data_IF_348490622557
#
_entry.id   IF_348490622557
#
_cell.length_a   1.000
_cell.length_b   1.000
_cell.length_c   1.000
_cell.angle_alpha   90.00
_cell.angle_beta   90.00
_cell.angle_gamma   90.00
#
_symmetry.space_group_name_H-M   'P 1'
#
loop_
_entity.id
_entity.type
_entity.pdbx_description
1 polymer ?
#
# COMPACT_ATOMS: atom_id res chain seq x y z
N UNK A 1 69.93 -29.68 33.93
CA UNK A 1 69.62 -30.31 34.09
C UNK A 1 68.00 -30.25 35.15
N UNK A 2 67.26 -29.46 34.39
CA UNK A 2 65.47 -29.60 33.90
C UNK A 2 64.62 -29.92 35.02
N UNK A 3 63.62 -28.73 34.92
CA UNK A 3 62.32 -28.75 35.45
C UNK A 3 61.75 -27.88 35.69
N UNK A 4 60.84 -26.32 35.40
CA UNK A 4 60.12 -25.98 35.91
C UNK A 4 58.45 -26.37 36.10
N UNK A 5 58.30 -26.15 37.42
CA UNK A 5 56.42 -26.39 37.37
C UNK A 5 55.58 -25.16 36.69
N UNK A 6 54.82 -25.50 36.13
CA UNK A 6 53.75 -24.81 35.61
C UNK A 6 52.91 -24.38 37.12
N UNK A 7 52.27 -23.55 36.52
CA UNK A 7 51.38 -22.93 37.04
C UNK A 7 50.39 -22.02 36.26
N UNK A 8 49.15 -22.53 35.78
CA UNK A 8 48.08 -21.55 35.08
C UNK A 8 47.22 -20.36 36.01
N UNK A 9 47.61 -19.44 35.11
CA UNK A 9 46.79 -17.89 35.78
C UNK A 9 45.72 -18.02 34.11
N UNK A 10 44.15 -18.61 34.30
CA UNK A 10 43.41 -18.43 33.74
C UNK A 10 42.90 -16.78 32.90
N UNK A 11 43.42 -16.68 32.44
CA UNK A 11 42.57 -15.87 31.19
C UNK A 11 41.61 -15.64 31.46
N UNK A 12 40.09 -14.91 31.76
CA UNK A 12 38.75 -14.82 31.32
C UNK A 12 38.33 -13.90 30.43
N UNK A 13 38.48 -14.64 29.38
CA UNK A 13 38.18 -13.61 28.17
C UNK A 13 36.49 -13.66 28.26
N UNK A 14 36.23 -12.51 28.71
CA UNK A 14 34.86 -11.92 28.91
C UNK A 14 34.22 -11.97 27.15
N UNK A 15 32.92 -13.14 27.01
CA UNK A 15 32.24 -13.08 25.81
C UNK A 15 31.94 -11.86 25.55
N UNK A 16 32.00 -10.62 25.03
CA UNK A 16 31.23 -9.72 24.79
C UNK A 16 29.89 -10.39 23.63
N UNK A 17 28.97 -10.88 24.27
CA UNK A 17 27.73 -11.30 23.48
C UNK A 17 27.00 -10.40 22.82
N UNK A 18 27.78 -10.32 21.07
CA UNK A 18 26.71 -9.12 20.06
C UNK A 18 25.56 -8.97 20.73
N UNK A 19 25.09 -7.90 21.27
CA UNK A 19 23.67 -7.41 21.44
C UNK A 19 22.80 -7.30 20.16
N UNK A 20 21.92 -8.39 19.47
CA UNK A 20 21.40 -7.93 18.42
C UNK A 20 20.90 -6.43 18.82
N UNK A 21 21.36 -5.59 17.46
CA UNK A 21 20.84 -4.28 18.01
C UNK A 21 19.29 -5.22 16.59
N UNK A 22 18.10 -4.65 17.35
CA UNK A 22 16.94 -4.75 16.64
C UNK A 22 17.05 -4.01 15.63
N UNK A 23 17.35 -4.65 14.46
CA UNK A 23 16.79 -3.57 13.20
C UNK A 23 15.88 -2.89 13.51
N UNK A 24 15.21 -1.25 13.79
CA UNK A 24 13.89 -1.02 13.64
C UNK A 24 13.51 -1.22 12.12
N UNK A 25 12.47 -2.66 11.95
CA UNK A 25 12.17 -2.70 10.59
C UNK A 25 10.57 -2.05 10.29
N UNK A 26 10.69 -1.13 9.39
CA UNK A 26 9.32 -0.19 9.27
C UNK A 26 8.18 -0.92 9.24
N UNK A 27 8.58 -2.57 8.31
CA UNK A 27 7.34 -3.02 8.01
C UNK A 27 7.88 -4.65 8.63
N UNK A 28 7.59 -4.61 9.77
CA UNK A 28 7.26 -6.05 10.69
C UNK A 28 6.18 -6.98 9.77
N UNK A 29 6.81 -7.94 9.50
CA UNK A 29 5.62 -9.23 8.51
C UNK A 29 6.15 -10.44 8.50
N UNK A 30 6.18 -10.86 10.25
CA UNK A 30 6.56 -11.84 10.57
C UNK A 30 5.54 -12.69 11.16
N UNK A 31 4.19 -12.05 11.61
CA UNK A 31 2.82 -12.76 11.28
C UNK A 31 1.37 -12.43 10.74
N UNK A 32 0.93 -13.08 10.29
CA UNK A 32 -0.20 -12.65 9.74
C UNK A 32 -1.30 -10.97 10.73
N UNK A 33 -1.16 -11.29 11.84
CA UNK A 33 -1.73 -10.11 12.91
C UNK A 33 -0.13 -8.95 12.13
N UNK A 34 0.62 -8.83 12.50
CA UNK A 34 1.88 -8.06 12.03
C UNK A 34 1.30 -7.69 10.36
N UNK A 35 1.50 -8.36 9.73
CA UNK A 35 1.23 -7.90 7.85
C UNK A 35 -0.19 -7.37 8.08
N UNK A 36 -1.37 -7.73 9.00
CA UNK A 36 -2.71 -6.81 8.78
C UNK A 36 -2.36 -5.44 9.52
N UNK A 37 -1.79 -5.60 10.71
CA UNK A 37 -1.37 -3.97 11.26
C UNK A 37 -0.92 -3.47 10.54
N UNK A 38 0.26 -3.78 9.86
CA UNK A 38 1.74 -3.02 8.81
C UNK A 38 0.83 -2.58 7.34
N UNK A 39 0.22 -3.48 7.12
CA UNK A 39 -0.58 -3.04 5.61
C UNK A 39 -1.43 -1.62 6.08
N UNK A 40 -1.93 -1.17 6.93
CA UNK A 40 -2.58 -0.49 7.12
C UNK A 40 -1.74 1.07 6.28
N UNK A 41 -0.50 1.11 6.85
CA UNK A 41 0.72 2.21 6.35
C UNK A 41 0.46 2.43 4.68
N UNK A 42 0.94 1.17 3.78
CA UNK A 42 0.38 1.50 2.51
C UNK A 42 -0.97 1.90 2.21
N UNK A 43 -2.17 1.83 2.70
CA UNK A 43 -2.89 1.79 2.47
C UNK A 43 -3.13 3.70 2.80
N UNK A 44 -2.86 3.47 4.07
CA UNK A 44 -2.61 5.35 4.15
C UNK A 44 -2.06 6.12 2.90
N UNK A 45 -0.45 5.66 3.02
CA UNK A 45 -0.06 6.40 1.90
C UNK A 45 0.08 6.12 0.41
N UNK A 46 -1.39 5.35 0.12
CA UNK A 46 -1.33 4.96 -0.99
C UNK A 46 -2.78 6.08 -1.29
N UNK A 47 -4.07 6.09 -0.20
CA UNK A 47 -5.14 6.79 -0.46
C UNK A 47 -4.59 8.52 -0.52
N UNK A 48 -3.37 9.19 0.07
CA UNK A 48 -2.81 10.15 0.15
C UNK A 48 -2.77 11.25 -1.49
N UNK A 49 -2.30 10.22 -2.29
CA UNK A 49 -2.59 10.28 -4.20
C UNK A 49 -4.18 10.82 -4.03
N UNK A 50 -5.26 10.37 -3.59
CA UNK A 50 -6.82 10.19 -4.32
C UNK A 50 -7.20 11.56 -3.50
N UNK A 51 -7.81 12.21 -4.50
CA UNK A 51 -8.28 13.86 -4.03
C UNK A 51 -10.05 13.77 -4.32
N UNK A 52 -10.31 12.79 -4.98
CA UNK A 52 -11.52 12.57 -5.38
C UNK A 52 -12.53 12.42 -4.49
N UNK A 53 -12.97 12.11 -2.84
CA UNK A 53 -13.41 12.18 -2.31
C UNK A 53 -13.63 14.06 -1.40
N UNK A 54 -12.91 15.10 -1.74
CA UNK A 54 -12.40 16.34 -1.57
C UNK A 54 -13.82 16.97 -2.49
N UNK A 55 -14.07 18.02 -1.66
CA UNK A 55 -15.19 19.36 -2.42
C UNK A 55 -14.56 19.63 -4.15
N UNK A 56 -15.36 19.40 -4.87
CA UNK A 56 -15.02 19.89 -6.69
C UNK A 56 -13.67 19.20 -7.60
N UNK A 57 -13.93 18.18 -6.67
CA UNK A 57 -13.15 16.64 -7.22
C UNK A 57 -14.12 16.00 -7.96
N UNK A 58 -13.46 14.90 -8.77
CA UNK A 58 -14.18 13.67 -9.80
C UNK A 58 -13.73 12.43 -9.02
N UNK A 59 -14.76 12.53 -8.38
CA UNK A 59 -14.84 10.79 -7.47
C UNK A 59 -14.39 9.27 -8.89
N UNK A 60 -13.57 8.91 -7.75
CA UNK A 60 -13.10 7.72 -8.11
C UNK A 60 -11.51 7.67 -9.45
N UNK A 61 -11.44 8.96 -9.72
CA UNK A 61 -10.18 9.30 -10.14
C UNK A 61 -9.21 9.73 -9.56
N UNK A 62 -8.06 9.41 -9.83
CA UNK A 62 -6.50 9.80 -9.21
C UNK A 62 -6.45 11.06 -10.11
N UNK A 63 -5.35 11.70 -9.87
CA UNK A 63 -4.94 13.28 -10.73
C UNK A 63 -4.09 12.89 -11.81
N UNK A 64 -5.27 13.25 -13.05
CA UNK A 64 -5.05 13.14 -14.72
C UNK A 64 -6.15 13.61 -15.12
N UNK A 65 -5.92 13.16 -16.59
CA UNK A 65 -4.90 12.16 -17.33
C UNK A 65 -3.72 13.13 -17.64
N UNK A 66 -2.67 12.50 -17.81
CA UNK A 66 -1.37 13.16 -18.39
C UNK A 66 -2.10 13.96 -20.16
N UNK A 67 -2.90 14.00 -20.47
CA UNK A 67 -2.75 14.28 -21.96
C UNK A 67 -3.60 15.65 -21.83
N UNK A 68 -4.06 15.61 -20.49
CA UNK A 68 -4.90 16.98 -20.16
C UNK A 68 -3.75 18.46 -19.49
N UNK A 69 -2.93 17.63 -19.14
CA UNK A 69 -2.13 18.52 -18.07
C UNK A 69 -2.40 18.12 -16.64
N UNK A 70 -3.45 17.27 -16.28
CA UNK A 70 -4.03 17.43 -15.00
C UNK A 70 -3.52 16.35 -14.17
N UNK A 71 -2.61 15.75 -13.84
CA UNK A 71 -2.11 14.94 -13.36
C UNK A 71 -1.45 13.83 -14.13
N UNK A 72 -0.98 12.32 -13.43
CA UNK A 72 0.16 11.59 -14.13
C UNK A 72 -0.65 10.08 -14.30
N UNK A 73 -2.42 10.26 -14.02
CA UNK A 73 -2.88 8.91 -13.97
C UNK A 73 -3.99 8.70 -15.14
N UNK A 74 -4.16 8.01 -15.67
CA UNK A 74 -5.27 7.56 -16.41
C UNK A 74 -6.57 6.59 -16.09
N UNK A 75 -7.86 6.93 -16.34
CA UNK A 75 -8.73 6.39 -15.94
C UNK A 75 -8.96 5.18 -15.19
N UNK A 76 -8.33 4.44 -15.86
CA UNK A 76 -8.58 2.70 -15.47
C UNK A 76 -7.46 3.12 -14.44
N UNK A 77 -6.88 3.12 -13.75
CA UNK A 77 -5.87 3.52 -13.01
C UNK A 77 -6.53 4.07 -11.31
N UNK A 78 -7.81 4.99 -11.47
CA UNK A 78 -8.32 4.65 -10.73
C UNK A 78 -9.88 4.21 -10.34
N UNK A 79 -10.01 3.19 -11.04
CA UNK A 79 -10.52 1.59 -11.17
C UNK A 79 -9.58 0.48 -10.52
N UNK A 80 -8.17 0.24 -10.69
CA UNK A 80 -7.56 -0.56 -10.23
C UNK A 80 -7.36 0.26 -8.50
N UNK A 81 -7.43 1.01 -8.30
CA UNK A 81 -7.04 1.82 -7.22
C UNK A 81 -8.28 1.34 -6.45
N UNK A 82 -9.95 1.53 -6.82
CA UNK A 82 -10.69 0.84 -5.67
C UNK A 82 -10.60 -0.56 -5.94
N UNK A 83 -10.27 -1.73 -6.70
CA UNK A 83 -10.16 -2.65 -6.56
C UNK A 83 -8.79 -3.04 -5.19
N UNK A 84 -7.99 -2.78 -5.35
CA UNK A 84 -7.02 -2.89 -4.64
C UNK A 84 -7.57 -2.43 -2.73
N UNK A 85 -8.35 -1.19 -2.70
CA UNK A 85 -9.34 -1.29 -1.49
C UNK A 85 -10.13 -2.49 -1.13
N UNK A 86 -10.60 -2.48 -2.27
CA UNK A 86 -12.25 -4.05 -1.79
C UNK A 86 -10.81 -5.06 -1.26
N UNK A 87 -10.11 -5.46 -1.97
CA UNK A 87 -9.15 -6.57 -1.75
C UNK A 87 -8.45 -5.82 -0.38
N UNK A 88 -7.87 -5.08 -0.04
CA UNK A 88 -7.46 -4.56 1.07
C UNK A 88 -8.62 -4.63 2.08
N UNK A 89 -10.16 -4.38 1.86
CA UNK A 89 -11.06 -4.33 3.06
C UNK A 89 -10.86 -6.20 3.29
N UNK A 90 -11.50 -6.45 1.95
CA UNK A 90 -11.46 -8.58 2.55
C UNK A 90 -10.27 -8.89 3.12
N UNK A 91 -9.27 -8.69 2.82
CA UNK A 91 -8.05 -9.40 3.44
C UNK A 91 -7.29 -9.15 5.34
N UNK A 92 -7.90 -7.49 5.31
CA UNK A 92 -7.44 -7.04 6.51
C UNK A 92 -8.63 -6.96 7.52
N UNK A 93 -9.75 -6.73 6.83
CA UNK A 93 -10.93 -6.62 7.89
C UNK A 93 -11.16 -4.98 7.89
N UNK A 94 -10.17 -4.23 7.71
CA UNK A 94 -10.19 -2.18 8.17
C UNK A 94 -11.56 -1.84 6.75
N UNK A 95 -12.47 -1.54 7.44
CA UNK A 95 -13.43 -0.75 6.59
C UNK A 95 -13.20 0.38 6.26
N UNK A 96 -12.19 1.51 6.86
CA UNK A 96 -11.98 3.07 7.04
C UNK A 96 -12.17 3.25 5.77
N UNK A 97 -12.08 2.91 4.38
CA UNK A 97 -12.14 3.12 2.61
C UNK A 97 -13.19 3.20 2.33
N UNK A 98 -14.19 2.01 2.94
CA UNK A 98 -15.05 1.37 1.90
C UNK A 98 -16.26 2.51 1.25
N UNK A 99 -16.56 3.97 2.38
CA UNK A 99 -17.50 4.85 1.62
C UNK A 99 -16.92 5.46 0.61
N UNK A 100 -15.19 5.58 0.49
CA UNK A 100 -14.84 6.49 -0.34
C UNK A 100 -14.48 5.50 -1.63
N UNK A 101 -14.38 4.26 -1.74
CA UNK A 101 -14.56 3.61 -2.08
C UNK A 101 -15.70 3.41 -2.93
N UNK A 102 -16.91 2.94 -2.84
CA UNK A 102 -18.20 2.85 -2.96
C UNK A 102 -18.59 3.91 -3.96
N UNK A 103 -18.03 5.33 -3.25
CA UNK A 103 -18.79 6.81 -4.32
C UNK A 103 -17.94 6.20 -5.33
N UNK A 104 -16.74 6.42 -5.50
CA UNK A 104 -15.29 6.49 -6.59
C UNK A 104 -16.28 5.08 -7.71
N UNK A 105 -16.41 4.09 -6.99
CA UNK A 105 -17.14 2.94 -8.14
C UNK A 105 -18.19 3.85 -8.78
N UNK A 106 -19.35 3.92 -7.78
CA UNK A 106 -20.88 4.40 -8.02
C UNK A 106 -20.35 5.63 -9.14
N UNK A 107 -19.76 6.58 -9.02
CA UNK A 107 -19.71 7.64 -9.74
C UNK A 107 -19.02 7.61 -11.18
N UNK A 108 -18.07 6.31 -11.37
CA UNK A 108 -17.58 5.91 -13.01
C UNK A 108 -18.46 4.94 -13.30
N UNK A 109 -19.50 4.74 -12.80
CA UNK A 109 -20.55 3.58 -13.68
C UNK A 109 -21.26 3.95 -15.13
N UNK A 110 -21.13 5.32 -15.22
CA UNK A 110 -21.59 5.48 -16.35
C UNK A 110 -23.18 5.30 -16.55
N UNK A 111 -23.81 6.29 -17.45
CA UNK A 111 -25.46 6.51 -17.58
C UNK A 111 -25.85 4.80 -17.50
N UNK A 112 -25.69 4.03 -18.29
CA UNK A 112 -25.52 2.61 -18.15
C UNK A 112 -25.35 1.80 -17.14
N UNK A 113 -24.40 2.01 -16.15
CA UNK A 113 -24.28 1.38 -15.01
C UNK A 113 -23.41 0.39 -15.81
N UNK A 114 -22.65 0.56 -17.28
CA UNK A 114 -21.77 -0.46 -17.61
C UNK A 114 -19.73 0.14 -17.84
N UNK A 115 -19.98 0.92 -16.97
CA UNK A 115 -18.36 1.44 -16.91
C UNK A 115 -17.74 2.14 -18.11
N UNK A 116 -18.90 2.33 -19.15
CA UNK A 116 -18.91 3.48 -20.33
C UNK A 116 -19.40 4.78 -20.15
N UNK A 117 -18.71 5.50 -19.32
CA UNK A 117 -18.96 7.06 -18.82
C UNK A 117 -17.94 7.77 -19.97
N UNK A 118 -19.50 8.55 -20.73
CA UNK A 118 -19.09 9.58 -21.99
C UNK A 118 -18.03 10.70 -21.63
N UNK A 119 -17.55 10.66 -20.44
CA UNK A 119 -16.52 11.51 -20.59
C UNK A 119 -15.07 10.90 -20.65
N UNK A 120 -15.06 9.87 -20.18
CA UNK A 120 -13.88 8.81 -20.81
C UNK A 120 -13.64 8.33 -21.91
N UNK A 121 -14.58 8.87 -22.98
CA UNK A 121 -14.33 7.81 -24.58
C UNK A 121 -12.97 7.64 -25.34
N UNK A 122 -12.06 8.83 -24.49
CA UNK A 122 -10.86 9.01 -25.84
C UNK A 122 -9.81 7.97 -25.25
N UNK A 123 -10.17 7.59 -23.75
CA UNK A 123 -8.94 6.69 -22.95
C UNK A 123 -10.20 5.19 -22.95
N UNK A 124 -11.18 4.75 -23.81
CA UNK A 124 -11.98 3.58 -23.03
C UNK A 124 -11.33 2.65 -24.51
N UNK A 125 -10.51 2.33 -23.28
CA UNK A 125 -9.83 0.70 -24.52
C UNK A 125 -10.91 -0.54 -23.64
N UNK A 126 -11.09 -1.48 -23.70
CA UNK A 126 -11.55 -2.49 -23.53
C UNK A 126 -11.22 -3.00 -22.02
N UNK A 127 -9.70 -2.71 -21.76
CA UNK A 127 -9.01 -2.75 -20.83
C UNK A 127 -9.01 -1.79 -19.78
N UNK A 128 -9.62 -0.57 -20.11
CA UNK A 128 -10.04 0.06 -19.33
C UNK A 128 -11.38 -0.07 -18.87
N UNK A 129 -12.41 -0.48 -19.62
CA UNK A 129 -13.42 -1.00 -18.91
C UNK A 129 -13.23 -2.33 -17.92
N UNK A 130 -12.52 -3.17 -18.29
CA UNK A 130 -12.29 -4.27 -17.85
C UNK A 130 -11.87 -3.95 -16.33
N UNK A 131 -11.06 -3.11 -16.12
CA UNK A 131 -10.10 -3.29 -14.58
C UNK A 131 -11.26 -2.18 -14.05
#
# INVERSE_FOLDING_TARGET
MLSLPFALTAILLREAAPTSVAQDVYYKLGTSDDIRERSRIPAYDFMSFYNGNQSGQISGMLPGPPAFGTGDYYWWEGGAMMGAYIDYWHLTGDPSYNSVVTQGLLFQAGDNNDYQPRNQTIGLGNDDQGF
#
